data_IF_508975002906
#
_entry.id   IF_508975002906
#
_cell.length_a   1.000
_cell.length_b   1.000
_cell.length_c   1.000
_cell.angle_alpha   90.00
_cell.angle_beta   90.00
_cell.angle_gamma   90.00
#
_symmetry.space_group_name_H-M   'P 1'
#
loop_
_entity.id
_entity.type
_entity.pdbx_description
1 polymer ?
#
# COMPACT_ATOMS: atom_id res chain seq x y z
N UNK A 1 -10.54 11.43 -23.99
CA UNK A 1 -10.44 9.62 -22.58
C UNK A 1 -11.14 9.96 -21.66
N UNK A 2 -11.81 9.21 -21.81
CA UNK A 2 -12.77 9.00 -20.63
C UNK A 2 -11.69 9.04 -19.15
N UNK A 3 -11.58 9.98 -18.18
CA UNK A 3 -10.93 10.07 -16.92
C UNK A 3 -11.36 9.03 -15.85
N UNK A 4 -11.84 7.97 -15.94
CA UNK A 4 -12.30 6.72 -15.13
C UNK A 4 -11.45 6.62 -13.88
N UNK A 5 -12.44 6.84 -12.65
CA UNK A 5 -11.55 7.07 -11.23
C UNK A 5 -11.71 4.87 -11.83
N UNK A 6 -10.44 4.35 -11.37
CA UNK A 6 -10.37 2.70 -11.22
C UNK A 6 -10.46 2.72 -9.48
N UNK A 7 -11.67 1.48 -9.20
CA UNK A 7 -11.71 1.25 -7.90
C UNK A 7 -11.88 -0.44 -7.55
N UNK A 8 -10.74 -0.52 -6.75
CA UNK A 8 -10.65 -2.23 -7.20
C UNK A 8 -10.64 -2.32 -5.02
N UNK A 9 -11.90 -3.71 -5.09
CA UNK A 9 -11.31 -4.12 -3.82
C UNK A 9 -10.33 -5.18 -3.07
N UNK A 10 -10.28 -5.37 -2.20
CA UNK A 10 -9.59 -7.00 -1.79
C UNK A 10 -9.68 -8.06 -2.71
N UNK A 11 -10.90 -8.57 -3.13
CA UNK A 11 -11.31 -9.29 -4.21
C UNK A 11 -10.79 -9.20 -5.21
N UNK A 12 -10.88 -8.12 -6.23
CA UNK A 12 -10.25 -7.95 -7.64
C UNK A 12 -8.83 -7.92 -7.13
N UNK A 13 -8.20 -7.43 -5.98
CA UNK A 13 -6.80 -7.34 -6.40
C UNK A 13 -6.28 -8.59 -5.56
N UNK A 14 -6.87 -9.27 -4.62
CA UNK A 14 -6.73 -10.85 -4.29
C UNK A 14 -6.48 -11.46 -5.55
N UNK A 15 -7.38 -11.89 -6.31
CA UNK A 15 -7.73 -11.94 -7.79
C UNK A 15 -6.46 -11.84 -8.61
N UNK A 16 -6.14 -10.54 -8.94
CA UNK A 16 -5.45 -10.09 -9.28
C UNK A 16 -3.64 -10.60 -9.26
N UNK A 17 -3.44 -10.30 -8.27
CA UNK A 17 -2.19 -11.53 -7.52
C UNK A 17 -1.79 -12.34 -7.70
N UNK A 18 -2.76 -13.35 -7.25
CA UNK A 18 -2.47 -15.05 -7.79
C UNK A 18 -2.51 -15.01 -9.38
N UNK A 19 -3.11 -14.66 -9.62
CA UNK A 19 -3.50 -14.66 -10.96
C UNK A 19 -2.04 -14.45 -12.11
N UNK A 20 -1.04 -13.46 -11.28
CA UNK A 20 -0.13 -12.78 -12.12
C UNK A 20 1.07 -14.16 -12.30
N UNK A 21 1.55 -14.62 -13.67
CA UNK A 21 2.70 -15.14 -14.65
C UNK A 21 3.78 -14.81 -13.87
N UNK A 22 4.94 -16.11 -14.03
CA UNK A 22 5.96 -16.08 -13.50
C UNK A 22 6.68 -14.69 -14.30
N UNK A 23 6.56 -14.62 -15.50
CA UNK A 23 7.31 -13.22 -16.08
C UNK A 23 6.82 -12.16 -15.41
N UNK A 24 5.56 -11.68 -15.01
CA UNK A 24 5.35 -10.90 -14.40
C UNK A 24 5.28 -10.63 -13.06
N UNK A 25 5.80 -11.38 -12.09
CA UNK A 25 6.14 -12.10 -11.04
C UNK A 25 7.56 -11.44 -11.12
N UNK A 26 8.51 -11.62 -12.03
CA UNK A 26 9.97 -11.20 -11.84
C UNK A 26 9.96 -9.25 -12.65
N UNK A 27 8.86 -9.22 -13.49
CA UNK A 27 8.84 -7.83 -14.03
C UNK A 27 8.20 -6.90 -12.53
N UNK A 28 7.65 -7.64 -11.62
CA UNK A 28 7.17 -6.96 -10.34
C UNK A 28 8.31 -6.81 -9.49
N UNK A 29 8.99 -7.76 -9.13
CA UNK A 29 10.29 -7.82 -8.30
C UNK A 29 11.04 -6.92 -8.73
N UNK A 30 11.34 -6.91 -10.06
CA UNK A 30 12.88 -5.99 -10.77
C UNK A 30 11.96 -4.64 -10.67
N UNK A 31 11.47 -3.96 -10.86
CA UNK A 31 10.39 -3.05 -10.36
C UNK A 31 10.58 -2.66 -8.91
N UNK A 32 10.58 -3.09 -8.33
CA UNK A 32 10.46 -2.77 -6.65
C UNK A 32 11.82 -3.18 -5.83
N UNK A 33 12.48 -4.31 -6.69
CA UNK A 33 14.14 -3.60 -6.31
C UNK A 33 14.91 -2.67 -6.80
N UNK A 34 14.28 -2.37 -7.75
CA UNK A 34 14.84 -0.79 -8.34
C UNK A 34 14.36 0.21 -7.26
N UNK A 35 13.39 -0.11 -6.88
CA UNK A 35 13.06 1.35 -5.92
C UNK A 35 13.34 1.63 -5.13
N UNK A 36 13.49 0.12 -4.29
CA UNK A 36 14.26 0.25 -3.15
C UNK A 36 15.75 1.24 -3.23
N UNK A 37 15.95 0.06 -4.48
CA UNK A 37 17.93 1.28 -4.09
C UNK A 37 17.82 2.60 -4.33
N UNK A 38 16.62 3.10 -5.30
CA UNK A 38 16.81 4.73 -5.68
C UNK A 38 16.30 5.39 -4.66
N UNK A 39 15.21 4.98 -3.57
CA UNK A 39 15.18 5.29 -2.46
C UNK A 39 15.87 5.05 -1.58
N UNK A 40 16.35 4.29 -1.52
CA UNK A 40 18.09 4.04 0.00
C UNK A 40 19.06 4.65 -0.17
N UNK A 41 19.69 4.86 -1.54
CA UNK A 41 20.87 5.42 -2.21
C UNK A 41 21.01 6.27 -2.90
N UNK A 42 19.78 5.97 -3.90
CA UNK A 42 19.65 6.14 -5.50
C UNK A 42 19.54 7.72 -5.22
N UNK A 43 18.91 8.71 -4.09
CA UNK A 43 18.75 9.78 -3.82
C UNK A 43 16.85 10.24 -3.64
N UNK A 44 16.20 9.21 -4.04
CA UNK A 44 14.79 9.64 -4.14
C UNK A 44 14.41 9.72 -2.81
N UNK A 45 14.65 9.26 -1.82
CA UNK A 45 14.11 9.21 -0.60
C UNK A 45 14.01 10.52 0.28
N UNK A 46 14.63 11.43 -0.49
CA UNK A 46 14.48 12.98 -0.08
C UNK A 46 13.77 14.07 -0.87
N UNK A 47 13.09 13.34 -1.96
CA UNK A 47 11.73 13.90 -2.10
C UNK A 47 10.53 12.77 -1.82
N UNK A 48 10.50 11.86 -0.81
CA UNK A 48 9.77 11.65 0.02
C UNK A 48 8.89 12.05 0.84
N UNK A 49 7.73 12.15 0.92
CA UNK A 49 7.17 12.99 2.83
C UNK A 49 7.53 12.23 3.50
N UNK A 50 7.72 12.57 5.03
CA UNK A 50 7.78 11.94 6.14
C UNK A 50 6.48 11.18 6.20
N UNK A 51 5.93 10.14 6.57
CA UNK A 51 5.51 8.93 7.12
C UNK A 51 4.72 10.15 8.31
N UNK A 52 3.26 10.12 8.45
CA UNK A 52 2.81 10.50 9.33
C UNK A 52 1.30 9.64 10.29
N UNK A 53 1.57 9.68 11.54
CA UNK A 53 0.61 8.75 12.59
C UNK A 53 -0.56 9.37 13.28
N UNK A 54 -0.83 9.07 13.55
CA UNK A 54 -2.25 9.43 14.59
C UNK A 54 -2.61 8.17 15.32
N UNK A 55 -2.67 8.07 16.53
CA UNK A 55 -3.08 7.14 17.69
C UNK A 55 -4.07 7.68 18.86
N UNK A 56 -5.02 6.78 18.17
CA UNK A 56 -6.50 7.20 18.87
C UNK A 56 -6.34 7.13 20.59
N UNK A 57 -6.85 7.70 21.54
CA UNK A 57 -6.97 6.85 23.40
C UNK A 57 -7.48 5.76 23.40
N UNK A 58 -8.68 5.46 22.42
CA UNK A 58 -9.39 3.93 22.25
C UNK A 58 -8.96 2.83 21.75
N UNK A 59 -7.30 3.38 21.28
CA UNK A 59 -6.16 1.83 21.19
C UNK A 59 -5.98 1.77 19.52
N UNK A 60 -6.76 2.90 18.66
CA UNK A 60 -7.00 2.77 17.04
C UNK A 60 -5.88 3.49 16.62
N UNK A 61 -5.04 2.77 15.69
CA UNK A 61 -3.67 3.62 15.18
C UNK A 61 -4.14 3.94 13.45
N UNK A 62 -3.70 5.21 13.12
CA UNK A 62 -3.53 5.29 11.70
C UNK A 62 -2.57 5.91 10.99
N UNK A 63 -1.86 5.39 10.07
CA UNK A 63 -0.56 5.68 9.42
C UNK A 63 -1.22 5.85 7.69
N UNK A 64 -0.52 7.33 8.00
CA UNK A 64 -0.99 8.09 6.73
C UNK A 64 0.71 8.14 5.69
N UNK A 65 0.58 7.39 4.34
CA UNK A 65 2.01 7.26 3.87
C UNK A 65 1.66 8.09 2.45
N UNK A 66 2.17 9.05 2.28
CA UNK A 66 2.11 9.70 1.22
C UNK A 66 3.83 9.38 0.21
N UNK A 67 3.09 9.32 -1.14
CA UNK A 67 4.26 9.27 -1.88
C UNK A 67 4.36 10.31 -3.00
N UNK A 68 5.48 10.53 -3.51
CA UNK A 68 5.52 11.19 -4.67
C UNK A 68 6.84 10.97 -6.18
N UNK A 69 6.41 11.12 -6.85
CA UNK A 69 7.55 10.95 -8.09
C UNK A 69 7.07 11.80 -9.12
N UNK A 70 8.13 11.95 -10.39
CA UNK A 70 7.71 12.38 -11.63
C UNK A 70 6.68 11.89 -12.18
N UNK A 71 6.41 10.39 -12.14
CA UNK A 71 5.13 10.05 -12.75
C UNK A 71 3.91 10.36 -12.22
N UNK A 72 3.49 10.38 -10.80
CA UNK A 72 2.65 10.76 -10.02
C UNK A 72 2.96 10.84 -8.07
N UNK A 73 1.48 11.16 -7.84
CA UNK A 73 1.54 10.95 -6.00
C UNK A 73 0.39 10.06 -6.16
N UNK A 74 0.24 9.60 -4.46
CA UNK A 74 -0.37 9.12 -4.31
C UNK A 74 -0.09 8.88 -2.53
N UNK A 75 -0.91 7.91 -1.80
CA UNK A 75 -1.32 7.77 -0.61
C UNK A 75 -1.89 6.68 -0.61
N UNK A 76 -0.76 6.25 0.67
CA UNK A 76 -1.40 4.90 1.65
C UNK A 76 -1.87 4.91 2.76
N UNK A 77 -3.26 5.02 3.29
CA UNK A 77 -3.62 5.05 4.70
C UNK A 77 -4.35 3.73 5.32
N UNK A 78 -3.29 3.20 6.09
CA UNK A 78 -3.12 2.14 7.02
C UNK A 78 -4.20 2.51 8.39
N UNK A 79 -5.29 2.05 8.90
CA UNK A 79 -5.68 1.59 9.96
C UNK A 79 -5.62 0.48 10.89
N UNK A 80 -4.63 0.23 12.17
CA UNK A 80 -5.01 -0.62 13.06
C UNK A 80 -5.81 -0.44 13.66
N UNK A 81 -7.08 -1.20 13.84
CA UNK A 81 -8.27 -1.09 14.70
C UNK A 81 -7.78 -1.20 15.90
N UNK A 82 -8.75 -0.79 16.72
CA UNK A 82 -8.56 -0.49 18.51
C UNK A 82 -8.68 -2.27 18.88
N UNK A 83 -8.46 -3.08 19.26
CA UNK A 83 -8.75 -4.65 19.52
C UNK A 83 -9.80 -4.74 20.50
N UNK A 84 -10.42 -5.66 20.05
CA UNK A 84 -11.80 -6.21 20.69
C UNK A 84 -11.62 -7.32 21.86
N UNK A 85 -12.71 -7.67 22.49
CA UNK A 85 -12.88 -9.01 23.45
C UNK A 85 -14.12 -9.69 22.49
N UNK A 86 -13.27 -10.72 21.92
CA UNK A 86 -14.55 -12.08 21.40
C UNK A 86 -15.51 -12.72 22.09
N UNK A 87 -16.31 -13.31 21.92
CA UNK A 87 -17.33 -14.15 22.33
C UNK A 87 -16.91 -15.13 23.47
N UNK A 88 -15.44 -15.28 23.66
CA UNK A 88 -14.36 -15.86 24.54
C UNK A 88 -13.92 -15.73 25.62
N UNK A 89 -14.26 -13.93 25.81
CA UNK A 89 -13.51 -12.77 26.39
C UNK A 89 -11.92 -12.93 26.04
N UNK A 90 -11.41 -13.19 24.91
CA UNK A 90 -10.11 -12.78 24.42
C UNK A 90 -10.08 -11.80 23.50
N UNK A 91 -8.80 -11.31 24.10
CA UNK A 91 -8.71 -9.52 22.88
C UNK A 91 -8.13 -10.36 21.89
N UNK A 92 -8.52 -9.71 20.47
CA UNK A 92 -8.64 -9.95 19.18
C UNK A 92 -7.83 -8.83 18.30
N UNK A 93 -7.38 -8.89 17.68
CA UNK A 93 -6.69 -7.97 17.30
C UNK A 93 -7.37 -8.13 15.73
N UNK A 94 -7.84 -7.13 14.61
CA UNK A 94 -8.71 -7.06 13.62
C UNK A 94 -7.68 -6.57 12.73
N UNK A 95 -7.62 -7.15 11.46
CA UNK A 95 -6.54 -7.17 10.29
C UNK A 95 -6.31 -5.42 10.03
N UNK A 96 -5.05 -5.44 9.72
CA UNK A 96 -5.10 -4.09 9.10
C UNK A 96 -5.89 -3.89 7.97
N UNK A 97 -6.50 -2.93 8.01
CA UNK A 97 -7.30 -1.94 6.76
C UNK A 97 -7.09 -0.67 6.03
N UNK A 98 -7.35 -0.73 5.01
CA UNK A 98 -6.66 0.59 4.73
C UNK A 98 -6.86 0.69 3.02
N UNK A 99 -6.92 2.05 2.45
CA UNK A 99 -6.37 1.92 0.69
C UNK A 99 -5.55 2.94 0.57
N UNK A 100 -4.83 2.51 -0.80
CA UNK A 100 -4.16 3.25 -1.66
C UNK A 100 -4.80 4.56 -2.89
N UNK A 101 -4.56 5.23 -2.42
CA UNK A 101 -5.15 6.44 -3.56
C UNK A 101 -3.99 6.97 -4.82
N UNK A 102 -3.91 6.85 -5.85
CA UNK A 102 -3.54 7.10 -7.02
C UNK A 102 -3.43 8.32 -7.50
N UNK A 103 -3.12 9.18 -8.13
CA UNK A 103 -2.88 10.43 -9.19
C UNK A 103 -1.95 10.30 -9.96
N UNK A 104 -2.28 10.78 -11.50
CA UNK A 104 -1.14 10.78 -12.41
C UNK A 104 -0.51 12.15 -12.06
N UNK A 105 0.68 12.48 -12.48
CA UNK A 105 1.60 13.56 -12.64
C UNK A 105 1.15 15.08 -12.58
N UNK A 106 -0.14 14.87 -13.37
CA UNK A 106 -1.08 16.31 -13.54
C UNK A 106 -2.23 16.48 -12.06
N UNK A 107 -2.33 15.62 -11.65
CA UNK A 107 -2.92 15.38 -10.02
C UNK A 107 -4.40 15.01 -10.58
N UNK A 108 -4.70 14.10 -11.80
CA UNK A 108 -5.59 13.46 -12.30
C UNK A 108 -6.11 12.21 -11.47
N UNK A 109 -7.02 11.99 -10.73
CA UNK A 109 -6.88 10.85 -10.08
C UNK A 109 -7.36 9.45 -10.84
N UNK A 110 -6.56 8.32 -10.31
CA UNK A 110 -6.19 6.94 -11.39
C UNK A 110 -7.27 6.29 -10.76
N UNK A 111 -6.84 5.28 -9.10
CA UNK A 111 -7.83 4.73 -8.94
C UNK A 111 -7.57 4.93 -7.12
N UNK A 112 -8.53 3.78 -6.43
CA UNK A 112 -8.76 3.74 -5.22
C UNK A 112 -8.36 2.53 -4.56
N UNK A 113 -7.62 1.39 -4.24
CA UNK A 113 -7.73 0.40 -4.34
C UNK A 113 -7.52 -0.48 -2.84
N UNK A 114 -8.16 -1.18 -2.05
CA UNK A 114 -7.77 -1.88 -1.13
C UNK A 114 -6.21 -2.32 -0.48
N UNK A 115 -5.91 -1.54 0.43
CA UNK A 115 -4.49 -1.82 0.74
C UNK A 115 -3.87 -3.42 1.56
N UNK A 116 -4.50 -3.96 2.10
CA UNK A 116 -4.48 -5.08 2.92
C UNK A 116 -3.71 -6.25 2.04
N UNK A 117 -3.83 -6.56 0.61
CA UNK A 117 -3.34 -7.33 -0.21
C UNK A 117 -2.10 -7.19 -0.64
N UNK A 118 -2.33 -6.00 -1.30
CA UNK A 118 -1.02 -4.94 -1.96
C UNK A 118 0.14 -5.25 -0.58
N UNK A 119 -0.45 -4.48 0.19
CA UNK A 119 0.95 -4.56 1.22
C UNK A 119 1.49 -5.76 1.82
N UNK A 120 0.43 -6.99 1.74
CA UNK A 120 1.19 -8.53 2.00
C UNK A 120 1.93 -8.60 1.09
N UNK A 121 1.69 -8.91 -0.35
CA UNK A 121 2.29 -9.09 -1.40
C UNK A 121 3.39 -8.29 -1.49
N UNK A 122 3.50 -6.91 -1.53
CA UNK A 122 4.99 -6.50 -1.39
C UNK A 122 5.87 -6.56 -0.20
N UNK A 123 5.70 -6.98 0.85
CA UNK A 123 5.99 -7.01 2.36
C UNK A 123 7.32 -8.25 2.03
N UNK A 124 6.39 -9.22 1.39
CA UNK A 124 6.68 -10.41 1.17
C UNK A 124 7.64 -10.67 0.12
N UNK A 125 7.62 -9.88 -0.88
CA UNK A 125 8.38 -9.80 -2.31
C UNK A 125 9.48 -8.68 -2.09
N UNK A 126 10.02 -8.14 -1.11
CA UNK A 126 10.62 -7.46 -0.40
C UNK A 126 11.69 -7.97 0.12
N UNK A 127 11.26 -8.77 1.63
CA UNK A 127 11.75 -10.01 1.90
C UNK A 127 12.62 -10.34 1.17
N UNK A 128 12.37 -10.97 0.08
CA UNK A 128 13.58 -11.90 -1.24
C UNK A 128 14.14 -11.26 -1.82
N UNK A 129 14.00 -9.43 -2.03
CA UNK A 129 14.81 -9.11 -2.80
C UNK A 129 16.35 -9.37 -1.93
N UNK A 130 17.95 -9.76 -2.42
CA UNK A 130 18.97 -9.67 -1.70
C UNK A 130 19.50 -8.75 -1.49
#
# INVERSE_FOLDING_TARGET
>A
MTNGLLVLGDEEIRNLLLTLSKPEILTFKTALEKVLIDFSVGGEGQFQPTPDFVNIPSGQKTLFRTFTSPDGVGTKIVVTPAPITDKDGNTVNRPLGGLLSLCDSAGVPKGIINAAEPTGYRTTLSALIP
#
